data_IF_267944199620
#
_entry.id   IF_267944199620
#
_cell.length_a   1.000
_cell.length_b   1.000
_cell.length_c   1.000
_cell.angle_alpha   90.00
_cell.angle_beta   90.00
_cell.angle_gamma   90.00
#
_symmetry.space_group_name_H-M   'P 1'
#
loop_
_entity.id
_entity.type
_entity.pdbx_description
1 polymer ?
#
# COMPACT_ATOMS: atom_id res chain seq x y z
N UNK A 1 -57.20 27.16 -50.09
CA UNK A 1 -58.53 27.50 -49.26
C UNK A 1 -58.26 26.97 -47.58
N UNK A 2 -58.16 28.13 -46.63
CA UNK A 2 -58.68 28.12 -45.00
C UNK A 2 -57.97 27.52 -44.21
N UNK A 3 -56.52 28.10 -43.46
CA UNK A 3 -56.95 28.43 -42.43
C UNK A 3 -57.45 28.21 -41.05
N UNK A 4 -57.14 28.05 -40.30
CA UNK A 4 -57.03 28.45 -38.59
C UNK A 4 -55.77 27.30 -37.60
N UNK A 5 -54.93 28.32 -36.83
CA UNK A 5 -54.96 29.35 -35.90
C UNK A 5 -55.95 29.19 -34.86
N UNK A 6 -55.38 28.34 -33.69
CA UNK A 6 -55.79 29.42 -32.83
C UNK A 6 -54.55 29.40 -32.06
N UNK A 7 -54.62 30.71 -31.72
CA UNK A 7 -53.16 30.90 -30.69
C UNK A 7 -54.40 31.25 -28.83
N UNK A 8 -53.99 31.39 -28.15
CA UNK A 8 -54.26 32.04 -27.13
C UNK A 8 -53.08 32.03 -25.80
N UNK A 9 -52.46 33.47 -25.97
CA UNK A 9 -51.60 33.55 -24.79
C UNK A 9 -52.56 33.61 -23.11
N UNK A 10 -51.96 33.43 -22.45
CA UNK A 10 -50.52 34.27 -21.36
C UNK A 10 -50.37 34.05 -20.06
N UNK A 11 -49.74 34.49 -19.56
CA UNK A 11 -49.46 35.13 -17.70
C UNK A 11 -48.79 33.65 -17.09
N UNK A 12 -47.52 33.51 -16.94
CA UNK A 12 -46.67 34.62 -16.42
C UNK A 12 -46.79 33.93 -14.38
N UNK A 13 -45.87 33.05 -14.65
CA UNK A 13 -45.55 32.95 -12.57
C UNK A 13 -43.46 33.09 -13.17
N UNK A 14 -43.03 33.82 -12.47
CA UNK A 14 -41.88 33.96 -12.09
C UNK A 14 -40.96 32.67 -11.22
N UNK A 15 -39.91 32.04 -11.35
CA UNK A 15 -38.99 31.85 -10.09
C UNK A 15 -37.40 31.38 -10.42
N UNK A 16 -37.20 32.36 -10.78
CA UNK A 16 -35.30 32.81 -11.11
C UNK A 16 -35.12 31.40 -9.74
N UNK A 17 -34.66 30.37 -10.09
CA UNK A 17 -33.61 29.57 -8.80
C UNK A 17 -32.44 29.67 -9.41
N UNK A 18 -31.73 30.75 -8.87
CA UNK A 18 -29.95 30.15 -9.26
C UNK A 18 -29.65 29.17 -9.34
N UNK A 19 -28.77 28.52 -10.38
CA UNK A 19 -27.68 27.44 -10.68
C UNK A 19 -26.57 27.75 -10.07
N UNK A 20 -26.60 27.82 -9.06
CA UNK A 20 -24.99 27.96 -8.46
C UNK A 20 -24.40 26.72 -9.45
N UNK A 21 -22.98 26.92 -9.27
CA UNK A 21 -21.77 25.98 -10.12
C UNK A 21 -21.81 24.72 -8.32
N UNK A 22 -21.89 24.11 -8.79
CA UNK A 22 -21.87 23.35 -8.09
C UNK A 22 -19.94 23.05 -7.38
N UNK A 23 -19.56 23.68 -5.92
CA UNK A 23 -18.53 24.23 -5.67
C UNK A 23 -18.26 22.08 -5.16
N UNK A 24 -16.73 22.29 -5.81
CA UNK A 24 -16.32 21.44 -5.51
C UNK A 24 -16.05 20.90 -3.64
N UNK A 25 -16.42 19.76 -3.52
CA UNK A 25 -16.52 19.81 -1.41
C UNK A 25 -14.98 19.25 -1.27
N UNK A 26 -14.19 19.88 -0.85
CA UNK A 26 -13.00 19.63 -0.49
C UNK A 26 -12.76 18.61 0.40
N UNK A 27 -12.63 17.10 0.11
CA UNK A 27 -12.97 15.87 0.94
C UNK A 27 -11.62 16.10 2.16
N UNK A 28 -11.06 17.08 2.66
CA UNK A 28 -10.41 17.44 4.15
C UNK A 28 -11.02 18.56 4.97
N UNK A 29 -12.54 18.36 4.58
CA UNK A 29 -13.21 18.68 6.32
C UNK A 29 -14.26 18.29 6.86
N UNK A 30 -14.04 16.62 6.21
CA UNK A 30 -14.72 15.48 6.89
C UNK A 30 -14.03 14.31 7.69
N UNK A 31 -12.79 15.29 8.34
CA UNK A 31 -12.17 14.74 9.81
C UNK A 31 -12.14 15.51 10.51
N UNK A 32 -13.47 15.25 11.40
CA UNK A 32 -13.42 16.24 12.33
C UNK A 32 -14.92 16.42 12.66
N UNK A 33 -14.99 15.18 13.87
CA UNK A 33 -16.38 14.68 14.69
C UNK A 33 -16.88 13.37 14.00
N UNK A 34 -16.76 12.62 15.56
CA UNK A 34 -17.04 11.18 15.26
C UNK A 34 -17.77 10.07 14.97
N UNK A 35 -16.62 9.56 14.21
CA UNK A 35 -16.43 8.57 14.15
C UNK A 35 -16.11 7.92 15.40
N UNK A 36 -16.86 7.38 16.22
CA UNK A 36 -16.19 6.32 17.18
C UNK A 36 -15.68 4.86 16.84
N UNK A 37 -14.42 4.81 17.08
CA UNK A 37 -13.68 3.64 16.13
C UNK A 37 -13.61 2.41 17.26
N UNK A 38 -14.98 2.61 18.00
CA UNK A 38 -14.86 1.22 18.86
C UNK A 38 -16.09 0.60 18.79
N UNK A 39 -16.34 -0.10 17.61
CA UNK A 39 -17.42 -0.93 17.07
C UNK A 39 -17.08 -1.94 16.15
N UNK A 40 -15.92 -2.44 15.62
CA UNK A 40 -15.60 -3.09 14.84
C UNK A 40 -14.33 -4.16 14.22
N UNK A 41 -14.41 -4.81 15.62
CA UNK A 41 -13.96 -5.72 15.52
C UNK A 41 -14.37 -6.61 16.99
N UNK A 42 -14.38 -7.93 17.78
CA UNK A 42 -13.93 -8.12 19.08
C UNK A 42 -12.66 -7.70 19.23
N UNK A 43 -12.76 -7.11 20.59
CA UNK A 43 -11.65 -6.22 20.91
C UNK A 43 -10.11 -7.06 21.13
N UNK A 44 -9.65 -7.20 20.11
CA UNK A 44 -7.99 -7.60 20.65
C UNK A 44 -7.85 -6.16 19.97
N UNK A 45 -6.65 -5.80 20.84
CA UNK A 45 -6.00 -4.32 20.64
C UNK A 45 -5.12 -4.77 19.71
N UNK A 46 -4.83 -3.96 18.43
CA UNK A 46 -4.21 -4.06 17.39
C UNK A 46 -2.76 -2.73 17.83
N UNK A 47 -2.26 -3.50 18.99
CA UNK A 47 -0.97 -3.40 19.12
C UNK A 47 0.25 -4.07 18.27
N UNK A 48 0.75 -3.79 17.31
CA UNK A 48 2.15 -4.72 17.14
C UNK A 48 2.28 -5.20 15.74
N UNK A 49 1.28 -5.31 14.83
CA UNK A 49 1.88 -5.18 13.16
C UNK A 49 2.69 -4.65 12.83
N UNK A 50 3.87 -4.98 12.68
CA UNK A 50 5.18 -4.00 12.27
C UNK A 50 5.08 -3.55 11.05
N UNK A 51 5.23 -2.53 10.31
CA UNK A 51 5.25 -2.32 8.67
C UNK A 51 5.73 -3.18 7.70
N UNK A 52 5.41 -3.59 6.97
CA UNK A 52 5.50 -4.31 5.70
C UNK A 52 4.89 -6.53 6.26
N UNK A 53 4.47 -6.23 6.94
CA UNK A 53 3.82 -7.36 7.83
C UNK A 53 2.70 -8.22 6.41
N UNK A 54 2.59 -9.51 5.82
CA UNK A 54 1.59 -9.64 5.27
C UNK A 54 0.64 -10.33 5.67
N UNK A 55 -0.74 -9.97 5.99
CA UNK A 55 -1.60 -10.05 6.79
C UNK A 55 -2.67 -10.63 6.07
N UNK A 56 -2.87 -10.01 5.10
CA UNK A 56 -4.50 -10.72 4.07
C UNK A 56 -3.80 -11.24 2.84
N UNK A 57 -4.34 -12.17 2.41
CA UNK A 57 -4.60 -12.76 1.01
C UNK A 57 -4.24 -11.97 -0.40
N UNK A 58 -4.57 -10.51 -0.32
CA UNK A 58 -4.26 -9.44 -1.27
C UNK A 58 -3.53 -8.26 -1.45
N UNK A 59 -2.87 -8.59 0.22
CA UNK A 59 -1.62 -7.37 0.34
C UNK A 59 -0.44 -7.11 -0.04
N UNK A 60 -0.12 -8.15 -1.11
CA UNK A 60 0.94 -7.77 -2.28
C UNK A 60 1.22 -9.14 -2.98
N UNK A 61 1.76 -8.52 -3.91
CA UNK A 61 2.43 -9.96 -5.30
C UNK A 61 3.61 -10.73 -4.54
N UNK A 62 3.86 -11.82 -5.02
CA UNK A 62 5.06 -12.61 -4.93
C UNK A 62 5.17 -12.71 -6.40
N UNK A 63 6.41 -11.89 -7.18
CA UNK A 63 7.10 -12.87 -8.63
C UNK A 63 8.07 -13.61 -8.68
N UNK A 64 8.84 -13.60 -7.33
CA UNK A 64 9.89 -13.99 -7.28
C UNK A 64 10.51 -14.49 -5.82
N UNK A 65 10.78 -15.60 -5.39
CA UNK A 65 10.79 -16.45 -4.15
C UNK A 65 11.91 -15.38 -3.29
N UNK A 66 13.08 -14.74 -3.67
CA UNK A 66 13.68 -13.83 -3.22
C UNK A 66 12.67 -12.67 -2.29
N UNK A 67 12.01 -12.12 -2.67
CA UNK A 67 10.59 -11.29 -2.15
C UNK A 67 9.90 -11.80 -0.62
N UNK A 68 10.35 -13.10 -0.64
CA UNK A 68 9.96 -13.40 0.85
C UNK A 68 10.94 -13.01 1.76
N UNK A 69 12.28 -12.71 1.71
CA UNK A 69 13.52 -12.18 2.68
C UNK A 69 12.37 -10.93 3.26
N UNK A 70 13.38 -11.55 4.47
CA UNK A 70 12.75 -10.20 5.81
C UNK A 70 11.36 -9.34 5.58
N UNK A 71 10.24 -10.95 5.33
CA UNK A 71 8.70 -10.65 5.47
C UNK A 71 8.49 -11.56 6.55
N UNK A 72 7.49 -10.81 7.29
CA UNK A 72 6.71 -11.30 8.46
C UNK A 72 5.39 -11.61 7.78
N UNK A 73 4.82 -13.31 8.00
CA UNK A 73 3.45 -13.31 7.64
C UNK A 73 2.65 -13.67 9.30
N UNK A 74 1.51 -12.40 9.46
CA UNK A 74 0.50 -12.85 10.46
C UNK A 74 -0.58 -13.29 9.71
N UNK A 75 -0.52 -14.74 9.96
CA UNK A 75 -2.31 -15.86 10.03
C UNK A 75 -3.26 -15.49 10.58
N UNK A 76 -4.24 -15.25 10.86
CA UNK A 76 -5.76 -15.13 11.41
C UNK A 76 -5.63 -16.86 11.84
N UNK A 77 -5.36 -17.57 11.44
CA UNK A 77 -5.57 -19.07 12.34
C UNK A 77 -5.04 -19.98 11.70
N UNK A 78 -4.66 -21.17 12.29
CA UNK A 78 -3.95 -22.44 11.97
C UNK A 78 -4.67 -23.85 11.95
N UNK A 79 -4.06 -24.85 11.29
CA UNK A 79 -4.59 -26.35 11.27
C UNK A 79 -3.34 -26.99 11.97
N UNK A 80 -3.73 -27.72 12.81
CA UNK A 80 -2.72 -28.68 13.26
C UNK A 80 -2.84 -30.40 12.57
N UNK A 81 -1.98 -30.13 11.36
CA UNK A 81 -2.62 -32.26 10.77
C UNK A 81 -3.60 -32.08 9.99
N UNK A 82 -4.54 -33.05 10.57
CA UNK A 82 -6.44 -33.04 10.10
C UNK A 82 -6.84 -32.18 10.94
N UNK A 83 -6.76 -31.58 11.54
CA UNK A 83 -7.45 -31.03 13.03
C UNK A 83 -8.25 -29.82 12.72
N UNK A 84 -9.47 -29.58 13.50
CA UNK A 84 -9.88 -28.30 13.31
C UNK A 84 -8.95 -26.93 13.22
N UNK A 85 -9.96 -25.88 12.61
CA UNK A 85 -8.87 -24.50 12.25
C UNK A 85 -9.30 -23.90 13.72
N UNK A 86 -7.75 -23.59 14.47
CA UNK A 86 -7.64 -22.63 15.49
C UNK A 86 -7.63 -21.31 14.99
N UNK A 87 -8.14 -20.32 15.55
CA UNK A 87 -8.30 -19.01 15.04
C UNK A 87 -7.60 -18.68 16.21
N UNK A 88 -6.62 -17.70 15.83
CA UNK A 88 -5.75 -16.61 16.94
C UNK A 88 -5.94 -15.44 16.72
N UNK A 89 -5.45 -14.91 17.96
CA UNK A 89 -5.59 -12.57 17.93
C UNK A 89 -4.46 -12.80 17.08
N UNK A 90 -4.79 -11.07 16.89
CA UNK A 90 -3.52 -10.94 15.91
C UNK A 90 -2.42 -10.29 16.53
N UNK A 91 -1.42 -10.78 15.67
CA UNK A 91 0.18 -10.94 16.58
C UNK A 91 0.52 -12.06 17.22
N UNK A 92 -0.39 -12.53 17.60
CA UNK A 92 -0.19 -14.12 18.48
C UNK A 92 0.70 -15.03 17.39
N UNK A 93 -0.06 -15.46 16.34
CA UNK A 93 0.92 -16.20 15.36
C UNK A 93 1.86 -15.43 13.88
N UNK A 94 2.94 -15.24 14.26
CA UNK A 94 3.82 -15.35 13.17
C UNK A 94 4.82 -16.18 12.67
N UNK A 95 5.13 -15.81 11.31
CA UNK A 95 6.14 -16.58 10.43
C UNK A 95 7.04 -15.34 9.84
N UNK A 96 8.51 -15.61 10.57
CA UNK A 96 9.43 -14.38 9.93
C UNK A 96 10.63 -15.19 8.59
N UNK A 97 10.57 -14.58 7.82
CA UNK A 97 11.66 -15.05 6.67
C UNK A 97 12.56 -13.72 6.91
N UNK A 98 13.86 -14.73 7.11
CA UNK A 98 15.15 -13.96 7.36
C UNK A 98 15.42 -14.79 6.00
N UNK A 99 16.48 -13.99 5.25
CA UNK A 99 17.46 -14.45 4.38
C UNK A 99 17.92 -16.54 4.54
N UNK A 100 18.32 -16.63 5.51
CA UNK A 100 18.66 -17.97 5.81
C UNK A 100 18.05 -18.66 6.76
N UNK A 101 16.61 -18.09 7.15
CA UNK A 101 16.20 -18.96 8.67
C UNK A 101 14.51 -18.94 8.28
N UNK A 102 13.53 -19.42 9.04
CA UNK A 102 12.24 -19.31 9.31
C UNK A 102 12.21 -19.41 10.51
N UNK A 103 11.35 -18.26 11.30
CA UNK A 103 11.06 -18.21 12.37
C UNK A 103 9.79 -17.96 13.27
N UNK A 104 9.26 -19.00 13.48
CA UNK A 104 7.62 -19.37 13.98
C UNK A 104 7.31 -18.48 15.18
N UNK A 105 6.89 -17.97 16.01
CA UNK A 105 5.78 -17.64 17.11
C UNK A 105 4.45 -17.89 17.28
N UNK A 106 4.10 -18.14 18.42
CA UNK A 106 2.61 -18.71 18.43
C UNK A 106 2.12 -20.25 18.35
N UNK A 107 3.27 -21.01 18.44
CA UNK A 107 2.71 -22.33 18.79
C UNK A 107 3.84 -22.73 19.06
N UNK A 108 4.33 -23.30 20.28
CA UNK A 108 5.10 -23.88 21.02
C UNK A 108 6.52 -24.50 20.79
N UNK A 109 5.83 -25.97 20.09
CA UNK A 109 6.48 -26.89 19.23
C UNK A 109 7.55 -26.22 18.40
N UNK A 110 7.14 -24.99 17.49
CA UNK A 110 7.31 -24.50 16.91
C UNK A 110 8.46 -23.50 17.06
N UNK A 111 8.02 -22.75 18.06
CA UNK A 111 8.96 -21.78 18.56
C UNK A 111 10.24 -22.24 19.44
N UNK A 112 10.39 -23.96 19.97
CA UNK A 112 11.52 -24.58 20.19
C UNK A 112 12.39 -24.09 19.57
N UNK A 113 12.48 -24.54 17.77
CA UNK A 113 13.00 -24.41 16.65
C UNK A 113 14.06 -23.29 16.99
N UNK A 114 13.67 -22.24 17.28
CA UNK A 114 14.30 -21.14 17.63
C UNK A 114 14.94 -20.35 16.36
N UNK A 115 14.27 -20.78 15.29
CA UNK A 115 14.70 -20.88 13.84
C UNK A 115 15.30 -21.73 13.30
N UNK A 116 14.34 -22.38 11.76
CA UNK A 116 14.25 -23.36 10.86
C UNK A 116 15.62 -23.16 9.58
N UNK A 117 16.96 -23.54 9.58
CA UNK A 117 17.63 -23.26 8.75
C UNK A 117 17.00 -23.65 6.88
N UNK A 118 16.95 -22.29 5.91
CA UNK A 118 16.61 -22.64 5.12
C UNK A 118 18.06 -23.34 4.02
N UNK A 119 17.93 -24.27 3.41
CA UNK A 119 18.98 -24.83 2.74
C UNK A 119 18.57 -24.69 1.24
N UNK A 120 17.16 -24.94 1.25
CA UNK A 120 16.75 -24.65 -0.73
C UNK A 120 15.15 -23.79 -0.71
N UNK A 121 15.64 -23.01 -1.58
CA UNK A 121 14.42 -22.34 -2.42
C UNK A 121 13.91 -22.77 -3.58
N UNK A 122 12.76 -22.99 -4.02
CA UNK A 122 12.10 -23.05 -5.14
C UNK A 122 10.63 -22.72 -5.62
N UNK A 123 10.68 -22.03 -7.03
CA UNK A 123 9.28 -21.75 -7.49
C UNK A 123 8.50 -23.16 -7.36
N UNK A 124 7.27 -23.25 -7.51
CA UNK A 124 6.22 -24.41 -7.83
C UNK A 124 5.20 -23.61 -9.05
N UNK A 125 4.41 -24.77 -9.45
CA UNK A 125 3.23 -24.59 -9.81
C UNK A 125 2.50 -23.65 -9.43
N UNK A 126 2.01 -23.86 -7.70
CA UNK A 126 0.78 -23.25 -7.08
C UNK A 126 1.38 -22.37 -6.28
N UNK A 127 2.79 -22.37 -6.31
CA UNK A 127 3.71 -20.90 -5.67
C UNK A 127 5.13 -21.41 -5.09
N UNK A 128 5.57 -21.14 -4.00
CA UNK A 128 6.84 -21.47 -3.22
C UNK A 128 7.39 -22.71 -2.37
N UNK A 129 8.52 -22.90 -2.36
CA UNK A 129 8.61 -24.23 -1.64
C UNK A 129 10.18 -23.89 -1.31
N UNK A 130 10.47 -24.16 0.37
CA UNK A 130 11.55 -24.10 1.02
C UNK A 130 11.50 -25.11 1.96
N UNK A 131 12.71 -25.72 1.08
CA UNK A 131 13.34 -26.80 2.56
C UNK A 131 14.37 -26.29 3.39
N UNK A 132 13.98 -26.85 4.50
CA UNK A 132 14.45 -26.38 5.70
C UNK A 132 15.05 -27.78 6.29
N UNK A 133 15.99 -27.12 7.61
CA UNK A 133 16.73 -28.15 8.06
C UNK A 133 16.99 -27.52 9.48
N UNK A 134 16.50 -28.61 10.50
CA UNK A 134 16.69 -28.01 11.80
C UNK A 134 18.29 -28.26 12.12
N UNK A 135 18.96 -27.44 12.60
CA UNK A 135 20.63 -27.88 13.02
C UNK A 135 20.40 -28.28 14.39
N UNK A 136 20.00 -28.60 14.85
CA UNK A 136 19.82 -29.43 16.50
C UNK A 136 19.34 -30.74 16.28
N UNK A 137 18.14 -30.94 15.70
CA UNK A 137 18.14 -32.20 15.31
C UNK A 137 18.66 -33.30 13.93
N UNK A 138 18.94 -32.21 13.08
CA UNK A 138 19.18 -32.70 11.79
C UNK A 138 18.31 -32.93 10.99
N UNK A 139 16.98 -32.63 11.27
CA UNK A 139 15.76 -33.14 10.85
C UNK A 139 15.57 -32.53 9.68
N UNK A 140 14.94 -32.74 8.27
CA UNK A 140 14.49 -31.76 7.18
C UNK A 140 13.28 -32.19 7.47
N UNK A 141 12.28 -30.23 6.95
CA UNK A 141 11.38 -29.98 6.77
C UNK A 141 11.03 -29.35 5.71
N UNK A 142 9.36 -29.44 5.23
CA UNK A 142 9.21 -28.40 3.94
C UNK A 142 8.60 -27.43 4.53
N UNK A 143 8.56 -25.98 4.10
CA UNK A 143 7.49 -25.22 3.82
C UNK A 143 7.07 -24.74 2.56
N UNK A 144 6.04 -25.16 2.67
CA UNK A 144 5.03 -24.35 0.90
C UNK A 144 4.11 -23.34 0.85
N UNK A 145 4.72 -21.99 0.32
CA UNK A 145 3.87 -21.25 0.38
C UNK A 145 3.01 -21.04 -1.25
N UNK A 146 1.65 -21.25 -1.13
CA UNK A 146 0.72 -21.42 -1.80
C UNK A 146 0.30 -20.00 -2.42
N UNK A 147 0.03 -19.75 -3.45
CA UNK A 147 -0.16 -18.84 -4.24
C UNK A 147 -1.59 -18.60 -5.04
N UNK A 148 -2.26 -17.80 -5.42
CA UNK A 148 -3.32 -17.39 -5.94
C UNK A 148 -2.27 -17.58 -7.62
N UNK A 149 -3.66 -17.39 -8.71
CA UNK A 149 -3.11 -16.95 -10.17
C UNK A 149 -2.49 -15.47 -10.14
N UNK A 150 -2.99 -14.48 -9.64
CA UNK A 150 -2.20 -13.28 -9.33
C UNK A 150 -1.12 -13.07 -8.41
N UNK A 151 -0.66 -14.24 -7.92
CA UNK A 151 0.65 -14.22 -7.03
C UNK A 151 0.79 -13.60 -5.65
N UNK A 152 -0.61 -13.90 -5.06
CA UNK A 152 -0.88 -13.54 -4.01
C UNK A 152 -1.16 -14.69 -2.75
N UNK A 153 -0.65 -14.81 -1.89
CA UNK A 153 -0.45 -15.82 -0.85
C UNK A 153 -1.25 -15.96 0.01
N UNK A 154 -2.12 -17.48 -0.13
CA UNK A 154 -3.58 -17.66 0.07
C UNK A 154 -3.19 -18.58 1.39
N UNK A 155 -2.28 -19.33 1.78
CA UNK A 155 -2.01 -20.03 2.65
C UNK A 155 -0.27 -20.50 2.56
N UNK A 156 0.25 -20.48 4.22
CA UNK A 156 1.48 -21.45 4.25
C UNK A 156 1.30 -22.53 4.97
N UNK A 157 1.82 -23.99 4.47
CA UNK A 157 1.89 -25.17 4.40
C UNK A 157 3.44 -25.90 5.48
N UNK A 158 3.13 -25.75 6.47
CA UNK A 158 4.60 -26.74 7.10
C UNK A 158 4.43 -27.95 7.35
N UNK A 159 5.67 -28.95 6.92
CA UNK A 159 5.34 -30.53 7.16
C UNK A 159 6.73 -30.79 7.44
N UNK A 160 6.63 -31.37 8.83
CA UNK A 160 7.58 -32.08 9.51
C UNK A 160 7.23 -33.25 10.10
N UNK A 161 8.36 -34.69 10.02
CA UNK A 161 8.38 -35.91 10.38
C UNK A 161 8.41 -35.34 12.22
N UNK A 162 8.78 -34.15 12.28
CA UNK A 162 9.26 -34.23 14.16
C UNK A 162 8.38 -33.20 14.67
N UNK A 163 8.07 -32.74 13.48
CA UNK A 163 7.44 -31.44 14.60
C UNK A 163 5.72 -31.19 14.50
N UNK A 164 5.77 -32.10 13.09
CA UNK A 164 3.74 -32.31 12.86
C UNK A 164 3.80 -31.49 11.07
N UNK A 165 2.82 -31.61 11.09
CA UNK A 165 1.93 -30.49 9.75
C UNK A 165 0.85 -29.45 9.73
N UNK A 166 1.26 -28.37 9.88
CA UNK A 166 0.49 -26.99 10.11
C UNK A 166 0.35 -26.08 9.31
N UNK A 167 -1.01 -25.79 8.71
CA UNK A 167 -1.99 -25.26 7.86
C UNK A 167 -1.56 -23.82 8.42
N UNK A 168 -1.16 -22.29 7.42
CA UNK A 168 -1.27 -21.37 8.18
C UNK A 168 -2.68 -20.50 7.27
N UNK A 169 -3.77 -19.69 7.89
CA UNK A 169 -4.45 -19.19 6.53
C UNK A 169 -4.31 -17.77 6.89
N UNK A 170 -4.97 -17.07 5.57
CA UNK A 170 -4.53 -15.72 5.89
C UNK A 170 -6.23 -15.64 5.71
N UNK A 171 -6.91 -14.27 5.78
CA UNK A 171 -8.18 -13.91 5.71
C UNK A 171 -7.77 -13.03 4.64
N UNK A 172 -9.43 -13.35 3.79
CA UNK A 172 -9.28 -12.04 2.58
C UNK A 172 -9.89 -10.54 3.04
N UNK A 173 -9.62 -9.92 3.08
CA UNK A 173 -9.78 -8.65 3.31
C UNK A 173 -11.03 -8.00 2.58
N UNK A 174 -11.88 -7.75 3.49
CA UNK A 174 -13.02 -7.19 3.35
C UNK A 174 -13.41 -5.74 2.55
N UNK A 175 -14.01 -5.80 2.14
CA UNK A 175 -14.86 -4.96 1.28
C UNK A 175 -14.91 -3.46 1.67
N UNK A 176 -15.43 -3.44 2.57
CA UNK A 176 -15.52 -2.12 3.73
C UNK A 176 -13.47 -2.03 4.03
N UNK A 177 -13.23 -2.80 4.78
CA UNK A 177 -11.74 -2.58 4.90
C UNK A 177 -10.59 -1.96 3.83
N UNK A 178 -11.21 -2.16 2.39
CA UNK A 178 -10.41 -2.22 1.31
C UNK A 178 -11.36 -0.84 0.94
N UNK A 179 -12.22 -0.33 0.94
CA UNK A 179 -12.66 1.07 0.78
C UNK A 179 -11.90 1.94 1.64
N UNK A 180 -11.88 1.81 3.01
CA UNK A 180 -11.50 2.63 4.01
C UNK A 180 -9.83 2.98 3.39
N UNK A 181 -8.65 2.06 2.95
CA UNK A 181 -7.65 1.98 2.43
C UNK A 181 -7.45 2.75 0.93
N UNK A 182 -8.34 2.36 0.30
CA UNK A 182 -8.46 2.93 -1.17
C UNK A 182 -8.58 4.70 -0.98
N UNK A 183 -9.83 5.03 0.04
CA UNK A 183 -9.88 6.11 0.36
C UNK A 183 -8.76 7.30 1.11
N UNK A 184 -8.19 6.32 1.81
CA UNK A 184 -6.87 6.75 2.32
C UNK A 184 -5.85 7.54 1.64
N UNK A 185 -5.43 6.75 0.81
CA UNK A 185 -4.93 6.82 -0.54
C UNK A 185 -4.88 7.81 -1.66
N UNK A 186 -4.09 8.50 -2.08
CA UNK A 186 -4.52 9.50 -3.38
C UNK A 186 -4.14 8.82 -4.76
N UNK A 187 -5.22 8.90 -5.57
CA UNK A 187 -4.72 8.20 -6.30
C UNK A 187 -4.70 9.27 -7.65
N UNK A 188 -3.63 8.50 -8.75
CA UNK A 188 -3.20 9.25 -9.60
C UNK A 188 -3.80 10.17 -10.13
N UNK A 189 -5.13 9.90 -10.87
CA UNK A 189 -5.65 10.68 -11.19
C UNK A 189 -6.69 11.49 -11.12
N UNK A 190 -6.17 11.76 -9.48
CA UNK A 190 -7.00 13.05 -8.36
C UNK A 190 -6.75 14.33 -8.60
N UNK A 191 -5.06 14.68 -9.53
CA UNK A 191 -4.98 16.08 -9.67
C UNK A 191 -4.08 15.78 -11.12
N UNK A 192 -4.55 16.69 -12.28
CA UNK A 192 -3.84 17.13 -13.37
C UNK A 192 -2.74 18.44 -12.91
N UNK A 193 -1.76 18.09 -13.43
CA UNK A 193 -0.51 18.88 -13.19
C UNK A 193 0.29 19.80 -14.78
N UNK A 194 0.19 21.07 -14.54
CA UNK A 194 0.46 21.77 -15.37
C UNK A 194 1.88 22.64 -14.96
N UNK A 195 1.58 23.23 -13.73
CA UNK A 195 2.57 23.94 -13.11
C UNK A 195 2.44 23.54 -11.76
N UNK A 196 3.30 24.31 -10.97
CA UNK A 196 3.00 23.89 -8.88
C UNK A 196 1.95 24.58 -8.54
N UNK A 197 1.33 25.90 -9.55
CA UNK A 197 0.10 26.24 -9.23
C UNK A 197 -0.92 25.61 -8.66
N UNK A 198 -1.32 23.87 -10.19
CA UNK A 198 -1.97 23.41 -9.36
C UNK A 198 -1.76 22.36 -8.45
N UNK A 199 -0.81 21.80 -7.85
CA UNK A 199 -0.42 21.51 -6.53
C UNK A 199 -0.52 22.30 -5.41
N UNK A 200 -0.66 23.63 -5.32
CA UNK A 200 -0.67 24.46 -4.37
C UNK A 200 -2.00 24.06 -3.36
N UNK A 201 -1.71 23.75 -2.22
CA UNK A 201 -2.40 23.76 -1.15
C UNK A 201 -3.55 21.77 -1.55
N UNK A 202 -2.99 21.35 -2.18
CA UNK A 202 -3.01 19.73 -2.43
C UNK A 202 -2.21 19.18 -1.35
N UNK A 203 -3.11 17.78 -0.85
CA UNK A 203 -2.48 17.13 0.08
C UNK A 203 -2.10 15.86 -0.91
N UNK A 204 -1.35 14.79 -0.92
CA UNK A 204 -0.97 13.85 -1.65
C UNK A 204 -0.18 12.31 -0.57
N UNK A 205 -0.91 11.50 -0.28
CA UNK A 205 -0.63 10.54 0.71
C UNK A 205 -0.68 9.16 -0.27
N UNK A 206 0.64 8.81 -0.53
CA UNK A 206 1.55 7.87 -1.37
C UNK A 206 1.06 6.37 -0.43
N UNK A 207 0.28 5.36 -1.83
CA UNK A 207 0.04 4.06 -1.25
C UNK A 207 1.91 2.85 -1.36
N UNK A 208 2.49 3.57 -1.99
CA UNK A 208 4.14 2.54 -1.78
C UNK A 208 4.86 3.69 -1.99
N UNK A 209 6.08 2.87 -1.27
CA UNK A 209 7.74 3.62 -1.48
C UNK A 209 8.00 2.79 -2.10
N UNK A 210 9.28 3.33 -3.13
CA UNK A 210 10.63 2.30 -3.57
C UNK A 210 11.80 2.93 -2.57
N UNK A 211 12.09 2.41 -1.94
CA UNK A 211 13.76 2.61 -1.14
C UNK A 211 15.14 2.42 -2.15
N UNK A 212 15.83 3.28 -1.94
CA UNK A 212 17.35 3.34 -2.58
C UNK A 212 16.86 2.78 -4.55
N UNK A 213 15.83 3.94 -5.21
CA UNK A 213 15.61 3.83 -6.30
C UNK A 213 16.15 3.46 -7.39
N UNK A 214 17.93 3.62 -7.37
CA UNK A 214 18.83 3.12 -7.95
C UNK A 214 19.75 1.79 -7.92
N UNK A 215 19.28 1.08 -7.27
CA UNK A 215 19.98 0.00 -6.96
C UNK A 215 19.12 -0.74 -6.47
N UNK A 216 17.81 -0.78 -5.51
CA UNK A 216 17.06 -1.88 -5.43
C UNK A 216 15.79 -1.61 -5.35
N UNK A 217 14.65 -2.07 -6.20
CA UNK A 217 13.30 -2.24 -6.57
C UNK A 217 12.41 -2.63 -5.67
N UNK A 218 12.88 -2.94 -4.55
CA UNK A 218 11.64 -3.36 -3.53
C UNK A 218 10.51 -2.29 -3.56
N UNK A 219 9.61 -2.96 -3.51
CA UNK A 219 8.38 -2.04 -3.83
C UNK A 219 7.31 -2.18 -2.39
N UNK A 220 7.38 -1.05 -1.37
CA UNK A 220 6.47 -1.76 -0.51
C UNK A 220 5.40 -0.62 -0.50
N UNK A 221 4.58 -1.38 0.07
CA UNK A 221 3.08 -0.35 0.89
C UNK A 221 3.47 0.44 1.76
N UNK A 222 3.06 1.35 2.00
CA UNK A 222 2.95 2.43 3.21
C UNK A 222 1.74 2.10 3.69
N UNK A 223 2.13 1.75 5.25
CA UNK A 223 1.26 1.51 6.06
C UNK A 223 0.38 3.01 6.38
N UNK A 224 -1.21 3.36 6.95
CA UNK A 224 -1.85 4.02 6.71
C UNK A 224 -1.37 4.83 8.15
N UNK A 225 -1.17 4.02 9.17
CA UNK A 225 -0.20 4.47 10.48
C UNK A 225 1.06 4.95 10.14
N UNK A 226 1.81 5.30 9.19
CA UNK A 226 2.69 5.64 8.85
C UNK A 226 2.91 6.91 8.58
N UNK A 227 1.49 7.48 8.14
CA UNK A 227 1.19 9.13 8.05
C UNK A 227 1.90 10.11 7.45
N UNK A 228 2.87 9.27 6.25
CA UNK A 228 4.00 9.46 4.83
C UNK A 228 2.69 10.56 4.00
N UNK A 229 3.06 11.45 4.00
CA UNK A 229 2.25 12.76 3.05
C UNK A 229 2.63 13.58 2.41
N UNK A 230 2.53 14.32 0.97
CA UNK A 230 2.98 15.64 0.94
C UNK A 230 2.08 16.59 0.72
N UNK A 231 1.87 17.68 1.83
CA UNK A 231 1.61 18.44 1.73
C UNK A 231 2.21 19.90 0.67
N UNK A 232 1.52 20.69 -0.31
CA UNK A 232 2.15 21.67 -1.32
C UNK A 232 1.41 22.93 -0.90
N UNK A 233 2.61 23.61 -0.39
CA UNK A 233 2.00 25.07 -0.01
C UNK A 233 2.63 25.60 -1.35
N UNK A 234 2.31 27.21 -1.18
CA UNK A 234 3.16 27.84 -2.60
C UNK A 234 4.69 27.85 -3.05
N UNK A 235 5.21 28.16 -1.76
CA UNK A 235 7.00 28.20 -2.12
C UNK A 235 7.38 26.62 -0.83
N UNK A 236 6.85 25.77 -0.64
CA UNK A 236 7.43 24.93 0.13
C UNK A 236 6.22 23.55 -0.15
N UNK A 237 6.77 22.74 0.39
CA UNK A 237 6.50 21.15 0.86
C UNK A 237 6.16 20.91 2.16
N UNK A 238 5.91 20.27 2.78
CA UNK A 238 5.72 19.90 4.36
C UNK A 238 5.38 18.33 3.81
N UNK A 239 6.50 17.73 4.28
CA UNK A 239 6.93 16.36 4.10
C UNK A 239 7.06 15.71 5.77
N UNK A 240 5.62 14.83 5.65
CA UNK A 240 5.73 14.09 6.72
C UNK A 240 6.21 12.75 6.66
N UNK A 241 6.91 12.27 7.13
CA UNK A 241 7.56 11.36 7.10
C UNK A 241 6.89 10.06 8.53
N UNK A 242 7.52 9.04 8.13
CA UNK A 242 7.34 7.78 9.56
C UNK A 242 7.68 7.87 10.56
N UNK A 243 6.27 8.04 11.51
CA UNK A 243 6.25 8.52 12.72
C UNK A 243 6.11 9.76 13.12
N UNK A 244 5.49 10.63 11.92
CA UNK A 244 4.69 11.99 11.98
C UNK A 244 6.04 12.74 12.25
N UNK A 245 6.89 12.90 11.68
CA UNK A 245 7.81 13.64 11.55
C UNK A 245 7.73 14.80 10.31
N UNK A 246 7.87 16.17 10.68
CA UNK A 246 7.12 17.13 9.08
C UNK A 246 8.69 17.46 8.75
N UNK A 247 9.11 17.60 7.79
CA UNK A 247 9.96 18.29 7.06
C UNK A 247 9.49 19.52 6.10
N UNK A 248 9.85 20.91 6.16
CA UNK A 248 9.17 21.87 5.53
C UNK A 248 10.56 21.38 4.65
N UNK A 249 10.12 21.72 3.10
CA UNK A 249 11.40 21.35 1.87
C UNK A 249 10.72 23.06 1.77
N UNK A 250 11.51 23.89 1.12
CA UNK A 250 11.67 25.29 0.59
C UNK A 250 11.81 24.98 -0.85
N UNK A 251 10.91 25.17 -1.48
CA UNK A 251 10.86 25.22 -3.23
C UNK A 251 11.48 26.52 -3.66
N UNK A 252 12.40 26.77 -4.49
CA UNK A 252 12.71 28.55 -4.91
C UNK A 252 11.45 28.70 -6.62
N UNK A 253 12.23 27.12 -7.12
CA UNK A 253 12.17 27.26 -8.79
C UNK A 253 11.43 26.05 -9.34
N UNK A 254 10.51 25.79 -10.35
CA UNK A 254 10.11 24.97 -10.98
C UNK A 254 10.40 24.50 -12.19
N UNK A 255 10.96 23.87 -12.66
CA UNK A 255 11.03 23.61 -14.13
C UNK A 255 10.31 22.43 -14.48
N UNK A 256 9.36 22.00 -15.68
CA UNK A 256 8.72 21.08 -16.41
C UNK A 256 9.41 20.52 -17.51
N UNK A 257 10.22 19.48 -17.48
CA UNK A 257 11.06 19.15 -18.83
C UNK A 257 10.26 17.98 -19.14
N UNK A 258 9.83 17.29 -20.36
CA UNK A 258 10.39 16.26 -20.80
C UNK A 258 11.08 15.50 -20.77
N UNK A 259 10.75 14.27 -20.43
CA UNK A 259 11.45 13.08 -19.60
C UNK A 259 11.97 11.87 -21.05
N UNK A 260 13.05 12.11 -21.32
CA UNK A 260 13.71 11.93 -22.08
C UNK A 260 14.24 9.67 -22.02
N UNK A 261 14.18 9.69 -20.47
CA UNK A 261 14.54 8.32 -20.17
C UNK A 261 13.45 7.80 -20.56
N UNK A 262 13.98 6.83 -21.51
CA UNK A 262 12.52 5.54 -21.02
C UNK A 262 12.61 4.45 -20.18
N UNK A 263 13.25 4.29 -19.66
CA UNK A 263 13.49 3.33 -18.22
C UNK A 263 12.59 3.60 -17.01
N UNK A 264 11.79 5.08 -17.31
CA UNK A 264 10.74 5.54 -16.12
C UNK A 264 9.35 5.37 -16.39
N UNK A 265 8.86 4.60 -17.37
CA UNK A 265 8.22 3.40 -17.68
C UNK A 265 6.71 4.59 -18.49
N UNK A 266 5.88 4.86 -17.78
CA UNK A 266 4.69 5.54 -18.20
C UNK A 266 5.01 6.79 -17.57
N UNK A 267 6.03 7.82 -17.12
CA UNK A 267 6.49 9.07 -16.88
C UNK A 267 6.71 9.58 -18.16
N UNK A 268 6.22 11.23 -18.93
CA UNK A 268 6.39 11.66 -20.01
C UNK A 268 7.14 12.84 -19.29
N UNK A 269 6.98 13.55 -18.32
CA UNK A 269 7.23 14.88 -18.07
C UNK A 269 8.17 14.68 -16.41
N UNK A 270 8.71 15.40 -16.08
CA UNK A 270 9.43 15.62 -14.77
C UNK A 270 9.19 17.01 -14.61
N UNK A 271 8.47 17.50 -13.51
CA UNK A 271 8.98 18.59 -12.37
C UNK A 271 9.84 18.73 -11.46
N UNK A 272 10.75 19.67 -12.11
CA UNK A 272 12.42 19.56 -11.08
C UNK A 272 11.95 20.60 -10.05
N UNK A 273 11.77 20.48 -8.95
CA UNK A 273 11.57 21.75 -7.86
C UNK A 273 12.99 21.69 -7.42
N UNK A 274 13.77 22.84 -7.70
CA UNK A 274 15.18 23.36 -6.87
C UNK A 274 14.45 23.86 -5.48
N UNK A 275 15.18 23.16 -4.56
CA UNK A 275 15.10 23.10 -2.98
C UNK A 275 16.56 24.54 -2.44
N UNK A 276 15.61 25.32 -1.23
CA UNK A 276 16.90 25.60 -0.67
C UNK A 276 17.30 24.71 0.59
N UNK A 277 18.71 24.67 0.83
CA UNK A 277 19.37 24.11 2.43
C UNK A 277 19.92 23.16 1.60
N UNK A 278 19.52 21.62 1.53
CA UNK A 278 20.83 20.59 0.95
C UNK A 278 21.01 20.61 -0.62
N UNK A 279 22.42 21.11 -0.86
CA UNK A 279 22.73 21.30 -2.46
C UNK A 279 22.09 19.68 -3.14
N UNK A 280 22.08 18.78 -2.53
CA UNK A 280 21.51 17.28 -3.50
C UNK A 280 20.88 17.08 -3.34
N UNK A 281 19.88 17.66 -2.22
CA UNK A 281 18.30 17.12 -2.20
C UNK A 281 17.75 17.23 -3.58
N UNK A 282 17.13 16.08 -3.86
CA UNK A 282 15.94 16.20 -4.81
C UNK A 282 14.71 16.05 -4.79
N UNK A 283 13.89 16.99 -5.34
CA UNK A 283 12.40 16.88 -5.10
C UNK A 283 11.60 16.85 -6.41
N UNK A 284 11.26 15.78 -7.19
CA UNK A 284 11.26 15.41 -8.20
C UNK A 284 9.48 14.68 -8.58
N UNK A 285 8.77 15.69 -9.35
CA UNK A 285 6.98 15.36 -9.41
C UNK A 285 7.05 14.64 -10.70
N UNK A 286 6.81 13.62 -10.76
CA UNK A 286 6.94 12.35 -12.30
C UNK A 286 5.74 12.52 -12.78
N UNK A 287 5.54 12.97 -14.08
CA UNK A 287 3.74 12.76 -14.33
C UNK A 287 3.86 12.04 -15.87
N UNK A 288 2.38 11.88 -15.91
CA UNK A 288 2.09 10.75 -16.85
C UNK A 288 1.98 11.54 -18.24
N UNK A 289 1.31 10.98 -19.23
CA UNK A 289 0.75 11.57 -20.36
C UNK A 289 -0.26 12.27 -20.21
N UNK A 290 -1.19 11.92 -19.17
CA UNK A 290 -2.19 12.65 -19.01
C UNK A 290 -1.86 13.79 -18.22
N UNK A 291 -0.60 14.17 -17.56
CA UNK A 291 -0.17 14.84 -16.44
C UNK A 291 -0.45 14.41 -15.52
N UNK A 292 -0.86 13.39 -14.79
CA UNK A 292 -1.43 13.23 -13.78
C UNK A 292 0.47 12.85 -13.19
N UNK A 293 -0.10 12.66 -11.80
CA UNK A 293 1.14 12.29 -10.91
C UNK A 293 1.20 10.87 -10.55
N UNK A 294 2.68 10.41 -11.27
CA UNK A 294 2.68 8.83 -11.48
C UNK A 294 3.82 8.75 -9.76
N UNK A 295 4.35 9.50 -9.26
CA UNK A 295 5.19 9.14 -8.42
C UNK A 295 5.30 10.52 -7.92
N UNK A 296 5.79 10.80 -6.66
CA UNK A 296 6.92 11.90 -5.72
C UNK A 296 8.36 10.78 -5.37
N UNK A 297 9.49 12.07 -6.21
CA UNK A 297 10.92 11.31 -5.68
C UNK A 297 11.24 12.51 -5.05
N UNK A 298 11.49 11.79 -3.65
CA UNK A 298 12.16 12.81 -2.60
C UNK A 298 13.59 12.44 -2.18
N UNK A 299 14.68 12.37 -2.50
CA UNK A 299 16.22 12.23 -2.70
C UNK A 299 16.27 10.48 -3.24
N UNK A 300 16.63 9.48 -2.51
CA UNK A 300 16.98 8.18 -3.25
C UNK A 300 15.59 8.10 -3.04
N UNK A 301 14.48 8.37 -2.70
CA UNK A 301 12.96 7.22 -2.23
C UNK A 301 12.02 7.83 -3.36
N UNK A 302 11.31 7.15 -4.14
CA UNK A 302 9.75 6.76 -4.81
C UNK A 302 9.06 6.60 -3.88
N UNK A 303 7.88 7.66 -3.89
CA UNK A 303 6.70 7.74 -3.16
C UNK A 303 5.37 7.71 -4.13
N UNK A 304 5.46 6.15 -4.77
CA UNK A 304 3.70 6.62 -5.42
C UNK A 304 2.30 6.13 -5.19
N UNK A 305 1.37 7.05 -5.61
CA UNK A 305 0.27 7.18 -5.40
C UNK A 305 -0.49 5.84 -6.01
N UNK A 306 -1.51 5.90 -5.17
CA UNK A 306 -2.48 4.82 -6.06
C UNK A 306 -3.26 4.90 -6.77
N UNK A 307 -3.26 3.44 -7.48
CA UNK A 307 -3.62 3.15 -8.88
C UNK A 307 -4.91 3.14 -8.71
N UNK A 308 -6.25 3.80 -9.87
CA UNK A 308 -7.34 3.82 -9.23
C UNK A 308 -7.68 2.26 -10.11
N UNK A 309 -8.72 1.30 -9.18
CA UNK A 309 -9.20 -0.10 -9.32
C UNK A 309 -9.70 -0.06 -10.89
#
# INVERSE_FOLDING_TARGET
MKSSIYTLALLAGLHLANRQPLAAINPHHLVSNNYSLAKVMPAGKTEGTNVGDYTYQNDRKFTHVLQFNETTFIPQSYKEGEGGEIIVDVNDLKIHFSQNHVFFKGIEELEMLRGIGIVHKSATLEGYEFHLSDKVSGAFSRLTIFTTNDRFVKKIEFKSKFYGEYTFLFPVKRTDVMAVEQAYFTPKSAYKVVGWEDLTDKIMVPQFRILNCLRNRSRDKIAMEQGIQFEFKDKYVIFTNTGGKQEKIAVKKTRIGNNVDAKRGNVRKIMTCKTKGKKDRQLLIMLNSAQEVEYIQLDNVQYQLALQP
#
